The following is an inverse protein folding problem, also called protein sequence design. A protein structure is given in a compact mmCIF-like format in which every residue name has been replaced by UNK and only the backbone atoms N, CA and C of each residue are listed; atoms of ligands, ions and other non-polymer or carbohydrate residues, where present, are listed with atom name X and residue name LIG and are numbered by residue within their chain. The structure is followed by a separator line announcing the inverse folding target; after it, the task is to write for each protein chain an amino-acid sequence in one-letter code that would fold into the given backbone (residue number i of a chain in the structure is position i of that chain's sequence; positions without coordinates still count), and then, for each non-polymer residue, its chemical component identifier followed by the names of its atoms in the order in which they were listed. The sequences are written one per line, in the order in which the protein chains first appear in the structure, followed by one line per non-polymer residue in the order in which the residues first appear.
data_IF_801500777482
#
_entry.id   IF_801500777482
#
_cell.length_a   1.000
_cell.length_b   1.000
_cell.length_c   1.000
_cell.angle_alpha   90.00
_cell.angle_beta   90.00
_cell.angle_gamma   90.00
#
_symmetry.space_group_name_H-M   'P 1'
#
loop_
_entity.id
_entity.type
_entity.pdbx_description
1 polymer ?
#
# COMPACT_ATOMS: atom_id res chain seq x y z
N UNK A 1 6.55 -11.26 20.63
CA UNK A 1 6.17 -11.23 19.32
C UNK A 1 4.90 -11.28 19.04
N UNK A 2 4.18 -10.52 18.28
CA UNK A 2 2.63 -10.30 18.28
C UNK A 2 1.83 -11.31 17.78
N UNK A 3 1.58 -12.08 18.53
CA UNK A 3 0.58 -13.43 17.93
C UNK A 3 -0.17 -13.70 16.89
N UNK A 4 -1.01 -12.17 16.95
CA UNK A 4 -1.83 -11.69 15.68
C UNK A 4 -1.16 -11.85 14.04
N UNK A 5 0.06 -11.49 13.94
CA UNK A 5 0.98 -11.11 13.25
C UNK A 5 1.18 -12.70 12.68
N UNK A 6 1.90 -13.44 13.81
CA UNK A 6 2.46 -14.55 13.50
C UNK A 6 1.05 -15.17 12.91
N UNK A 7 -0.11 -15.50 13.18
CA UNK A 7 -1.23 -16.09 12.98
C UNK A 7 -1.30 -15.88 11.30
N UNK A 8 -1.38 -14.23 10.87
CA UNK A 8 -1.63 -13.79 9.64
C UNK A 8 -0.15 -14.32 8.55
N UNK A 9 1.17 -14.58 9.44
CA UNK A 9 1.79 -14.77 8.19
C UNK A 9 2.32 -16.54 7.83
N UNK A 10 2.13 -17.63 9.06
CA UNK A 10 1.60 -18.53 9.02
C UNK A 10 -0.32 -18.85 7.83
N UNK A 11 -0.36 -18.01 8.48
CA UNK A 11 -1.91 -18.75 7.06
C UNK A 11 -1.75 -17.96 5.83
N UNK A 12 -1.00 -16.90 5.91
CA UNK A 12 -0.62 -16.69 4.42
C UNK A 12 0.49 -17.73 3.67
N UNK A 13 1.23 -18.59 4.13
CA UNK A 13 2.29 -19.03 3.82
C UNK A 13 1.51 -20.69 3.21
N UNK A 14 0.65 -21.28 4.62
CA UNK A 14 -0.33 -22.40 4.37
C UNK A 14 -1.09 -22.47 2.79
N UNK A 15 -1.83 -21.04 2.53
CA UNK A 15 -2.87 -20.62 2.09
C UNK A 15 -2.18 -20.60 0.75
N UNK A 16 -1.37 -19.55 0.47
CA UNK A 16 -0.17 -19.44 -0.62
C UNK A 16 0.46 -21.25 -1.16
N UNK A 17 0.52 -22.35 -0.43
CA UNK A 17 1.29 -23.59 -0.72
C UNK A 17 -0.04 -24.58 -0.95
N UNK A 18 -1.26 -24.60 -0.36
CA UNK A 18 -2.03 -25.55 -0.50
C UNK A 18 -3.50 -25.03 -1.06
N UNK A 19 -3.90 -23.80 -1.26
CA UNK A 19 -5.04 -22.83 -1.37
C UNK A 19 -6.06 -22.90 -0.27
N UNK A 20 -6.94 -21.72 -0.74
CA UNK A 20 -7.58 -21.38 0.71
C UNK A 20 -8.53 -22.75 0.82
N UNK A 21 -9.08 -23.63 0.01
CA UNK A 21 -10.06 -24.18 0.57
C UNK A 21 -9.64 -25.39 1.36
N UNK A 22 -8.37 -25.95 1.06
CA UNK A 22 -7.83 -27.03 1.41
C UNK A 22 -6.68 -26.60 2.68
N UNK A 23 -7.02 -25.18 3.68
CA UNK A 23 -5.99 -24.64 4.44
C UNK A 23 -7.43 -24.77 5.48
N UNK A 24 -7.54 -25.60 6.51
CA UNK A 24 -8.37 -25.33 7.94
C UNK A 24 -7.84 -24.52 9.08
N UNK A 25 -8.53 -23.89 9.46
CA UNK A 25 -8.29 -23.13 11.36
C UNK A 25 -7.26 -23.49 12.09
N UNK A 26 -7.82 -25.10 12.41
CA UNK A 26 -7.13 -26.24 12.77
C UNK A 26 -5.21 -25.90 12.33
N UNK A 27 -5.36 -26.40 11.21
CA UNK A 27 -3.80 -26.13 10.38
C UNK A 27 -3.21 -24.82 10.80
N UNK A 28 -3.62 -23.86 10.59
CA UNK A 28 -3.04 -22.59 11.15
C UNK A 28 -3.07 -22.45 12.39
N UNK A 29 -3.59 -22.76 13.60
CA UNK A 29 -3.52 -22.90 14.86
C UNK A 29 -1.98 -23.65 15.49
N UNK A 30 -2.07 -24.98 14.63
CA UNK A 30 -0.89 -26.13 14.74
C UNK A 30 0.12 -25.24 14.61
N UNK A 31 0.27 -24.29 13.39
CA UNK A 31 1.75 -23.94 12.65
C UNK A 31 2.23 -23.17 13.30
N UNK A 32 1.21 -22.22 14.33
CA UNK A 32 1.69 -20.99 15.18
C UNK A 32 2.08 -21.81 16.97
N UNK A 33 1.40 -23.01 17.19
CA UNK A 33 1.75 -23.40 18.29
C UNK A 33 0.85 -22.73 19.42
N UNK A 34 -0.52 -22.98 19.11
CA UNK A 34 -1.71 -22.28 19.57
C UNK A 34 -3.11 -22.95 19.48
N UNK A 35 -3.90 -22.98 20.50
CA UNK A 35 -5.49 -23.73 20.45
C UNK A 35 -6.04 -23.16 19.69
N UNK A 36 -7.07 -24.09 18.93
CA UNK A 36 -8.40 -23.44 17.87
C UNK A 36 -8.77 -22.68 18.98
N UNK A 37 -9.55 -22.96 19.47
CA UNK A 37 -10.38 -21.73 20.55
C UNK A 37 -9.21 -20.58 20.52
N UNK A 38 -7.89 -20.51 21.06
CA UNK A 38 -6.99 -19.49 21.12
C UNK A 38 -7.19 -18.53 19.61
N UNK A 39 -7.25 -19.36 18.28
CA UNK A 39 -7.20 -18.62 16.91
C UNK A 39 -8.54 -17.85 16.73
N UNK A 40 -9.21 -18.80 17.30
CA UNK A 40 -11.08 -17.82 16.99
C UNK A 40 -11.31 -16.70 17.59
N UNK A 41 -10.51 -16.78 19.04
CA UNK A 41 -10.47 -15.69 19.60
C UNK A 41 -9.50 -14.49 18.99
N UNK A 42 -8.61 -14.50 17.92
CA UNK A 42 -8.38 -13.59 17.59
C UNK A 42 -9.10 -13.28 15.96
N UNK A 43 -9.57 -14.24 15.51
CA UNK A 43 -10.15 -14.23 14.26
C UNK A 43 -11.77 -14.84 13.96
N UNK A 44 -12.73 -14.78 14.29
CA UNK A 44 -13.84 -15.36 14.60
C UNK A 44 -14.06 -16.44 13.37
N UNK A 45 -13.97 -16.08 12.09
CA UNK A 45 -13.83 -16.80 11.26
C UNK A 45 -12.85 -17.28 10.07
N UNK A 46 -12.50 -18.50 9.52
CA UNK A 46 -11.68 -18.13 8.31
C UNK A 46 -11.28 -17.01 7.28
N UNK A 47 -12.95 -16.23 7.07
CA UNK A 47 -12.79 -15.18 6.52
C UNK A 47 -12.55 -14.04 6.92
N UNK A 48 -12.92 -13.91 8.11
CA UNK A 48 -12.32 -13.02 8.93
C UNK A 48 -10.84 -12.41 8.79
N UNK A 49 -10.37 -13.44 8.87
CA UNK A 49 -9.14 -14.33 8.78
C UNK A 49 -8.56 -14.00 7.83
N UNK A 50 -8.78 -14.08 6.31
CA UNK A 50 -8.39 -14.06 5.04
C UNK A 50 -8.85 -12.03 4.60
N UNK A 51 -9.64 -11.51 5.39
CA UNK A 51 -9.84 -10.01 5.17
C UNK A 51 -8.65 -9.39 6.05
N UNK A 52 -8.52 -9.70 6.37
CA UNK A 52 -7.19 -9.22 7.96
C UNK A 52 -6.32 -9.52 7.43
N UNK A 53 -5.90 -10.62 6.79
CA UNK A 53 -4.65 -10.95 5.88
C UNK A 53 -4.35 -9.51 4.99
N UNK A 54 -5.79 -9.60 3.86
CA UNK A 54 -5.82 -8.38 2.89
C UNK A 54 -5.63 -6.85 3.15
N UNK A 55 -6.03 -6.60 4.45
CA UNK A 55 -5.90 -5.59 5.01
C UNK A 55 -4.59 -4.96 5.08
N UNK A 56 -3.71 -6.28 6.49
CA UNK A 56 -2.62 -6.23 6.88
C UNK A 56 -1.45 -5.78 5.99
N UNK A 57 -1.56 -6.79 4.33
CA UNK A 57 -0.80 -6.64 3.52
C UNK A 57 -0.49 -5.40 2.94
N UNK A 58 -2.08 -4.92 2.24
CA UNK A 58 -2.56 -3.47 1.41
C UNK A 58 -2.14 -2.39 2.42
N UNK A 59 -1.93 -2.50 3.75
CA UNK A 59 -1.66 -1.58 4.11
C UNK A 59 -0.11 -1.24 4.42
N UNK A 60 1.09 -2.26 5.01
CA UNK A 60 2.26 -2.07 4.39
C UNK A 60 2.57 -1.97 2.59
N UNK A 61 1.41 -2.14 2.01
CA UNK A 61 2.28 -1.69 0.60
C UNK A 61 1.63 -0.30 0.07
N UNK A 62 0.28 -0.12 0.58
CA UNK A 62 0.00 1.25 0.70
C UNK A 62 0.79 2.50 1.35
N UNK A 63 1.16 2.11 2.36
CA UNK A 63 2.12 2.89 3.35
C UNK A 63 3.03 3.49 3.25
N UNK A 64 3.79 2.75 2.29
CA UNK A 64 5.05 2.81 1.50
C UNK A 64 5.03 3.63 0.43
N UNK A 65 3.97 3.56 -0.56
CA UNK A 65 3.98 4.82 -1.72
C UNK A 65 3.19 5.62 -0.61
N UNK A 66 2.57 6.19 0.07
CA UNK A 66 2.55 7.21 0.50
C UNK A 66 3.25 8.01 0.93
N UNK A 67 4.20 7.48 2.05
CA UNK A 67 5.56 8.19 2.65
C UNK A 67 6.47 8.89 1.60
N UNK A 68 6.57 7.77 0.58
CA UNK A 68 7.36 8.39 -0.87
C UNK A 68 6.53 9.64 -1.10
N UNK A 69 5.02 9.05 -1.10
CA UNK A 69 4.02 10.79 -1.64
C UNK A 69 4.50 11.92 -1.40
N UNK A 70 5.18 12.07 0.18
CA UNK A 70 4.90 13.04 0.75
C UNK A 70 6.17 14.00 0.45
N UNK A 71 7.76 13.02 0.03
CA UNK A 71 8.77 13.74 -0.13
C UNK A 71 9.03 14.82 -1.24
N UNK A 72 8.52 15.89 -0.55
CA UNK A 72 8.59 17.33 -1.51
C UNK A 72 9.77 17.58 -2.23
N UNK A 73 10.98 16.71 -2.02
CA UNK A 73 12.65 17.12 -2.21
C UNK A 73 12.51 16.27 -3.97
N UNK A 74 12.08 15.48 -4.04
CA UNK A 74 11.20 14.36 -5.35
C UNK A 74 10.79 15.34 -6.57
N UNK A 75 11.16 15.66 -7.32
CA UNK A 75 10.47 15.63 -8.60
C UNK A 75 9.13 14.93 -8.85
N UNK A 76 8.07 15.52 -9.19
CA UNK A 76 6.58 14.78 -9.09
C UNK A 76 6.79 12.98 -10.19
N UNK A 77 7.68 13.19 -11.22
CA UNK A 77 7.72 12.39 -11.60
C UNK A 77 8.49 11.33 -10.66
N UNK A 78 9.97 11.70 -10.80
CA UNK A 78 10.47 10.55 -9.80
C UNK A 78 9.81 10.37 -8.69
N UNK A 79 9.34 10.74 -7.71
CA UNK A 79 8.38 10.65 -7.07
C UNK A 79 7.31 9.57 -6.94
N UNK A 80 6.24 9.89 -8.37
CA UNK A 80 5.49 8.64 -8.85
C UNK A 80 6.34 7.47 -9.03
N UNK A 81 7.56 7.43 -9.97
CA UNK A 81 8.17 6.35 -10.36
C UNK A 81 8.62 5.50 -9.05
N UNK A 82 9.12 6.43 -7.92
CA UNK A 82 9.69 5.95 -6.45
C UNK A 82 8.34 5.57 -5.89
N UNK A 83 7.14 5.62 -5.67
CA UNK A 83 6.09 5.09 -5.57
C UNK A 83 5.78 3.74 -5.89
N UNK A 84 5.74 3.51 -7.35
CA UNK A 84 5.88 2.45 -7.64
C UNK A 84 6.86 1.12 -8.01
N UNK A 85 7.98 1.64 -7.24
CA UNK A 85 9.18 0.72 -6.99
C UNK A 85 9.24 0.22 -5.38
N UNK A 86 8.57 1.17 -4.77
CA UNK A 86 8.61 0.44 -3.38
C UNK A 86 7.43 -0.37 -3.41
N UNK A 87 6.15 -0.04 -3.85
CA UNK A 87 5.38 -1.32 -3.82
C UNK A 87 5.87 -2.74 -4.87
N UNK A 88 6.85 -2.40 -6.00
CA UNK A 88 7.24 -4.01 -6.62
C UNK A 88 8.35 -4.10 -5.28
N UNK A 89 9.32 -3.84 -4.45
CA UNK A 89 9.87 -4.24 -3.44
C UNK A 89 9.00 -4.81 -2.48
N UNK A 90 7.84 -4.43 -2.10
CA UNK A 90 7.10 -5.15 -1.20
C UNK A 90 5.90 -6.28 -1.94
N UNK A 91 6.25 -6.35 -3.44
CA UNK A 91 5.58 -7.52 -3.88
C UNK A 91 6.61 -8.41 -3.75
N UNK A 92 7.69 -8.02 -3.88
CA UNK A 92 8.79 -9.43 -3.51
C UNK A 92 9.35 -9.83 -2.28
N UNK A 93 9.05 -8.79 -0.81
CA UNK A 93 9.13 -9.41 0.23
C UNK A 93 7.95 -10.14 0.10
N UNK A 94 6.67 -9.36 -0.21
CA UNK A 94 5.58 -10.73 0.40
C UNK A 94 5.26 -11.49 -0.58
N UNK A 95 6.02 -12.44 -1.23
CA UNK A 95 5.61 -13.14 -2.55
C UNK A 95 4.50 -13.66 -2.54
N UNK A 96 4.72 -14.78 -1.00
CA UNK A 96 3.37 -15.79 -0.72
C UNK A 96 2.19 -15.23 -0.65
N UNK A 97 2.13 -14.13 -0.07
CA UNK A 97 0.84 -13.11 -0.05
C UNK A 97 0.05 -13.04 -1.52
N UNK A 98 1.35 -12.15 -2.10
CA UNK A 98 0.90 -12.05 -3.42
C UNK A 98 0.59 -13.56 -4.48
N UNK A 99 1.44 -14.32 -3.98
CA UNK A 99 0.79 -16.08 -4.66
C UNK A 99 -0.46 -16.14 -3.91
N UNK A 100 -0.78 -16.07 -3.16
CA UNK A 100 -1.98 -16.45 -2.56
C UNK A 100 -3.35 -15.50 -3.03
N UNK A 101 -3.16 -14.22 -3.09
CA UNK A 101 -4.15 -13.12 -4.38
C UNK A 101 -3.75 -13.47 -5.64
N UNK A 102 -3.36 -13.94 -6.31
CA UNK A 102 -3.33 -14.47 -7.62
C UNK A 102 -4.13 -15.84 -8.01
N UNK A 103 -3.92 -16.62 -7.02
CA UNK A 103 -4.91 -17.76 -7.22
C UNK A 103 -6.20 -17.50 -7.22
N UNK A 104 -6.84 -16.69 -6.73
CA UNK A 104 -8.49 -16.43 -6.82
C UNK A 104 -9.37 -17.32 -6.09
N UNK A 105 -8.66 -18.31 -5.05
CA UNK A 105 -9.09 -19.44 -4.51
C UNK A 105 -9.59 -18.88 -3.26
N UNK A 106 -10.05 -17.67 -3.22
CA UNK A 106 -10.73 -16.61 -2.07
C UNK A 106 -12.23 -16.80 -2.04
N UNK A 107 -12.68 -17.44 -0.56
CA UNK A 107 -14.04 -18.11 -0.11
C UNK A 107 -14.88 -17.27 -1.59
N UNK A 108 -16.29 -17.85 -1.81
CA UNK A 108 -17.30 -17.32 -2.91
C UNK A 108 -17.16 -16.54 -2.19
N UNK A 109 -17.53 -15.45 -2.99
CA UNK A 109 -17.98 -13.67 -2.30
C UNK A 109 -19.06 -13.39 -1.85
N UNK A 110 -18.48 -13.07 0.00
CA UNK A 110 -19.42 -12.21 0.57
C UNK A 110 -19.32 -11.03 0.27
N UNK A 111 -20.48 -10.43 1.10
CA UNK A 111 -20.36 -9.05 1.23
C UNK A 111 -19.48 -8.37 1.59
N UNK A 112 -18.68 -8.91 2.75
CA UNK A 112 -17.86 -8.20 3.25
C UNK A 112 -16.72 -8.51 1.94
N UNK A 113 -16.03 -9.88 1.44
CA UNK A 113 -14.95 -9.50 0.42
C UNK A 113 -14.91 -8.92 -0.69
N UNK A 114 -16.16 -8.57 -0.83
CA UNK A 114 -17.04 -7.17 -2.07
C UNK A 114 -16.96 -6.26 -2.07
N UNK A 115 -17.05 -5.78 -0.41
CA UNK A 115 -16.82 -4.11 0.21
C UNK A 115 -15.67 -3.99 0.35
N UNK A 116 -14.65 -5.27 1.14
CA UNK A 116 -12.92 -4.78 0.87
C UNK A 116 -12.24 -4.84 -0.48
N UNK A 117 -12.64 -5.35 -1.82
CA UNK A 117 -12.27 -4.92 -3.09
C UNK A 117 -12.92 -3.72 -3.51
N UNK A 118 -14.18 -3.64 -3.51
CA UNK A 118 -14.04 -2.20 -3.53
C UNK A 118 -13.17 -0.84 -3.12
N UNK A 119 -13.47 -1.14 -2.24
CA UNK A 119 -12.83 -0.17 -0.93
C UNK A 119 -11.13 0.01 -1.54
N UNK A 120 -10.25 -1.64 -1.44
CA UNK A 120 -9.31 -1.24 -2.15
C UNK A 120 -8.77 -0.84 -3.53
N UNK A 121 -9.81 -0.77 -4.27
CA UNK A 121 -9.37 -0.45 -5.78
C UNK A 121 -9.91 0.99 -5.70
N UNK A 122 -10.80 1.80 -5.14
CA UNK A 122 -10.78 2.88 -4.42
C UNK A 122 -10.16 3.91 -4.09
N UNK A 123 -9.20 3.13 -3.25
CA UNK A 123 -7.99 3.62 -2.86
C UNK A 123 -6.76 3.85 -3.89
N UNK A 124 -6.67 2.72 -4.58
CA UNK A 124 -5.16 2.81 -5.82
C UNK A 124 -5.91 3.92 -6.72
N UNK A 125 -7.31 3.62 -7.39
CA UNK A 125 -7.69 4.83 -8.13
C UNK A 125 -7.05 6.21 -7.36
N UNK A 126 -8.10 6.25 -6.22
CA UNK A 126 -7.63 7.87 -5.75
C UNK A 126 -6.31 8.26 -5.21
N UNK A 127 -5.64 7.10 -5.65
CA UNK A 127 -3.87 7.76 -5.49
C UNK A 127 -3.56 7.69 -6.69
N UNK A 128 -3.76 7.02 -7.61
CA UNK A 128 -3.42 7.00 -9.30
C UNK A 128 -3.88 8.64 -9.38
N UNK A 129 -4.78 8.94 -9.36
CA UNK A 129 -5.67 10.09 -10.04
C UNK A 129 -4.92 11.77 -9.31
N UNK A 130 -4.55 11.30 -8.19
CA UNK A 130 -3.69 12.02 -7.42
C UNK A 130 -2.04 12.60 -7.94
N UNK A 131 -1.32 11.44 -8.80
CA UNK A 131 -0.41 11.67 -9.17
C UNK A 131 -0.46 12.39 -10.34
N UNK A 132 -1.68 11.72 -11.27
CA UNK A 132 -2.10 12.31 -12.47
C UNK A 132 -2.15 13.97 -12.28
N UNK A 133 -3.17 14.41 -11.50
CA UNK A 133 -3.00 15.35 -11.31
C UNK A 133 -1.69 16.19 -11.16
N UNK A 134 -1.02 16.03 -10.14
CA UNK A 134 0.17 16.25 -9.75
C UNK A 134 1.27 16.72 -11.10
N UNK A 135 1.16 15.31 -11.56
CA UNK A 135 2.20 15.53 -13.11
C UNK A 135 1.42 16.41 -14.27
N UNK A 136 0.24 16.51 -14.57
CA UNK A 136 -0.67 17.46 -15.61
C UNK A 136 -1.45 18.11 -15.16
N UNK A 137 -1.77 18.49 -13.70
CA UNK A 137 -3.03 19.33 -13.78
C UNK A 137 -4.22 18.72 -14.24
N UNK A 138 -5.44 19.79 -14.16
CA UNK A 138 -6.64 18.97 -14.03
C UNK A 138 -6.79 18.74 -15.54
N UNK A 139 -5.93 19.47 -16.28
CA UNK A 139 -6.28 19.35 -18.08
C UNK A 139 -6.60 17.86 -18.25
N UNK A 140 -5.80 17.10 -17.04
CA UNK A 140 -5.91 15.23 -17.41
C UNK A 140 -7.87 14.99 -16.92
N UNK A 141 -8.08 15.38 -16.04
CA UNK A 141 -9.17 14.99 -15.67
C UNK A 141 -10.17 14.23 -16.21
N UNK A 142 -10.60 14.83 -17.71
CA UNK A 142 -11.13 13.83 -18.93
C UNK A 142 -10.97 12.62 -19.20
N UNK A 143 -9.56 12.20 -19.14
CA UNK A 143 -9.03 11.03 -19.34
C UNK A 143 -8.34 10.30 -18.48
N UNK A 144 -8.42 10.71 -17.34
CA UNK A 144 -8.10 9.93 -16.07
C UNK A 144 -8.64 8.41 -16.00
N UNK A 145 -10.09 7.99 -16.19
CA UNK A 145 -10.18 6.45 -15.82
C UNK A 145 -9.04 6.03 -16.90
N UNK A 146 -9.39 6.63 -18.02
CA UNK A 146 -8.64 5.19 -19.38
C UNK A 146 -6.87 5.48 -18.83
N UNK A 147 -6.79 6.32 -18.45
CA UNK A 147 -5.33 6.27 -17.94
C UNK A 147 -4.73 5.48 -16.42
N UNK A 148 -5.97 5.47 -15.50
CA UNK A 148 -5.80 4.68 -14.19
C UNK A 148 -5.85 3.30 -14.61
N UNK A 149 -7.20 2.89 -15.77
CA UNK A 149 -7.65 1.80 -16.04
C UNK A 149 -6.49 1.10 -16.61
N UNK A 150 -5.58 1.44 -17.76
CA UNK A 150 -4.40 1.37 -17.98
C UNK A 150 -3.02 1.29 -17.64
N UNK A 151 -2.89 2.16 -16.29
CA UNK A 151 -1.75 1.63 -15.57
C UNK A 151 -2.19 0.35 -14.49
N UNK A 152 -3.27 0.67 -14.17
CA UNK A 152 -3.71 -0.87 -13.31
C UNK A 152 -3.61 -1.94 -13.85
N UNK A 153 -3.26 -1.97 -15.50
CA UNK A 153 -3.64 -3.35 -16.13
C UNK A 153 -2.15 -3.56 -16.32
N UNK A 154 -1.37 -2.52 -16.91
CA UNK A 154 0.21 -2.18 -16.74
C UNK A 154 1.10 -3.12 -15.01
N UNK A 155 0.73 -2.73 -14.36
CA UNK A 155 0.71 -3.06 -12.76
C UNK A 155 0.76 -4.43 -12.23
N UNK A 156 -0.52 -4.84 -12.97
CA UNK A 156 -0.80 -6.11 -12.34
C UNK A 156 -0.31 -7.11 -13.43
N UNK A 157 0.08 -6.64 -14.97
CA UNK A 157 0.61 -7.75 -15.76
C UNK A 157 2.02 -7.99 -15.35
N UNK A 158 2.84 -6.54 -14.95
CA UNK A 158 4.36 -6.75 -14.20
C UNK A 158 4.09 -7.49 -12.59
N UNK A 159 3.34 -7.30 -12.18
CA UNK A 159 3.24 -7.90 -10.77
C UNK A 159 3.20 -9.30 -10.97
N UNK A 160 2.04 -10.18 -12.20
CA UNK A 160 2.22 -11.22 -11.89
C UNK A 160 3.27 -11.53 -13.11
N UNK A 161 4.14 -11.29 -13.55
CA UNK A 161 5.67 -11.68 -13.80
C UNK A 161 6.53 -12.01 -13.17
N UNK A 162 6.77 -10.82 -12.36
CA UNK A 162 7.43 -10.77 -10.80
C UNK A 162 7.18 -12.07 -10.27
N UNK A 163 6.12 -12.42 -9.83
CA UNK A 163 5.94 -13.25 -8.84
C UNK A 163 6.04 -14.28 -9.80
N UNK A 164 5.71 -14.90 -11.15
CA UNK A 164 5.77 -16.04 -11.67
C UNK A 164 7.11 -16.54 -12.35
N UNK A 165 7.65 -15.28 -12.80
CA UNK A 165 8.89 -15.65 -13.47
C UNK A 165 10.14 -15.60 -12.19
N UNK A 166 11.53 -16.69 -12.34
CA UNK A 166 12.82 -16.83 -11.27
C UNK A 166 13.58 -15.73 -11.70
N UNK A 167 13.49 -14.77 -13.20
CA UNK A 167 14.33 -13.56 -13.74
C UNK A 167 13.28 -12.34 -12.48
N UNK A 168 14.79 -12.20 -11.84
CA UNK A 168 14.12 -10.62 -11.14
C UNK A 168 13.81 -9.90 -12.13
N UNK A 169 13.34 -8.67 -11.97
CA UNK A 169 12.78 -7.58 -12.34
C UNK A 169 13.63 -6.36 -11.49
N UNK A 170 14.10 -5.45 -11.84
CA UNK A 170 14.65 -4.49 -11.39
C UNK A 170 13.40 -3.60 -10.53
N UNK A 171 13.10 -3.25 -9.73
CA UNK A 171 11.76 -2.22 -8.85
C UNK A 171 11.78 -1.24 -9.45
N UNK A 172 13.15 -0.69 -9.47
CA UNK A 172 13.27 0.86 -9.53
C UNK A 172 13.21 1.01 -11.06
N UNK A 173 14.17 0.19 -12.06
CA UNK A 173 13.49 0.27 -13.72
C UNK A 173 12.37 -0.06 -13.75
N UNK A 174 11.56 -0.65 -13.04
CA UNK A 174 10.39 -0.85 -13.40
C UNK A 174 8.75 -0.20 -13.05
N UNK A 175 9.66 1.30 -11.95
CA UNK A 175 8.99 2.04 -11.33
C UNK A 175 8.71 2.97 -12.57
N UNK A 176 10.31 3.50 -13.06
CA UNK A 176 10.23 4.41 -14.50
C UNK A 176 10.24 4.19 -15.81
N UNK A 177 9.77 2.66 -15.97
CA UNK A 177 9.23 2.28 -17.00
C UNK A 177 7.75 2.22 -16.72
N UNK A 178 6.97 2.12 -15.82
CA UNK A 178 5.27 2.22 -16.16
C UNK A 178 5.37 3.99 -16.04
N UNK A 179 5.96 4.69 -15.25
CA UNK A 179 5.57 6.43 -15.20
C UNK A 179 5.76 6.74 -16.68
N UNK A 180 6.57 5.66 -17.44
CA UNK A 180 7.35 6.24 -18.70
C UNK A 180 6.16 6.28 -19.65
N UNK A 181 5.57 4.77 -19.74
CA UNK A 181 4.49 4.76 -20.22
C UNK A 181 2.94 5.54 -19.83
N UNK A 182 2.46 5.47 -18.96
CA UNK A 182 1.74 6.92 -18.76
C UNK A 182 2.26 7.92 -19.11
N UNK A 183 3.14 8.39 -19.40
CA UNK A 183 3.40 9.72 -19.65
C UNK A 183 3.25 9.95 -21.15
N UNK A 184 3.94 8.63 -22.52
CA UNK A 184 3.73 8.73 -23.53
C UNK A 184 1.79 8.71 -23.48
N UNK A 185 0.96 8.06 -22.85
CA UNK A 185 -0.48 7.85 -22.79
C UNK A 185 -1.27 9.38 -23.05
N UNK A 186 -0.49 9.78 -21.23
CA UNK A 186 -0.94 11.12 -21.53
C UNK A 186 -1.13 11.86 -22.43
N UNK A 187 0.46 12.27 -23.19
CA UNK A 187 0.95 13.75 -23.93
C UNK A 187 0.03 13.33 -25.31
N UNK A 188 -0.56 11.59 -25.44
CA UNK A 188 -1.42 11.74 -26.55
C UNK A 188 -2.68 12.21 -26.63
N UNK A 189 -3.05 11.90 -25.16
CA UNK A 189 -4.48 12.25 -24.79
C UNK A 189 -4.73 13.53 -25.00
N UNK A 190 -3.09 14.63 -24.49
CA UNK A 190 -3.49 16.28 -24.33
C UNK A 190 -3.14 16.70 -25.37
N UNK A 191 -2.24 15.84 -27.05
CA UNK A 191 -2.25 16.70 -27.46
C UNK A 191 -3.51 16.20 -28.76
N UNK A 192 -4.70 15.61 -27.73
CA UNK A 192 -5.60 15.42 -28.60
C UNK A 192 -6.16 14.16 -29.94
N UNK A 193 -4.92 13.76 -30.12
CA UNK A 193 -5.01 12.76 -31.00
C UNK A 193 -5.65 11.35 -30.63
N UNK A 194 -6.03 10.93 -29.10
CA UNK A 194 -6.92 9.76 -28.89
C UNK A 194 -8.37 10.58 -28.03
N UNK A 195 -9.26 9.94 -28.01
CA UNK A 195 -10.67 10.55 -27.38
C UNK A 195 -10.49 9.69 -26.04
N UNK A 196 -11.00 10.24 -25.27
CA UNK A 196 -11.26 9.13 -23.63
C UNK A 196 -12.79 8.53 -24.07
N UNK A 197 -12.66 6.72 -23.75
CA UNK A 197 -13.30 6.00 -23.53
C UNK A 197 -14.19 6.01 -22.63
N UNK A 198 -13.84 6.24 -21.60
CA UNK A 198 -14.11 5.89 -20.13
C UNK A 198 -14.29 7.19 -19.74
N UNK A 199 -15.64 7.02 -19.54
CA UNK A 199 -16.73 8.27 -18.63
C UNK A 199 -16.90 8.12 -16.89
N UNK A 200 -17.10 9.13 -16.38
CA UNK A 200 -17.24 8.95 -14.92
C UNK A 200 -18.66 7.84 -14.47
N UNK A 201 -19.64 8.06 -15.91
CA UNK A 201 -21.23 7.38 -15.28
C UNK A 201 -20.27 6.03 -15.80
N UNK A 202 -20.05 5.82 -16.56
CA UNK A 202 -19.43 4.15 -16.90
C UNK A 202 -18.65 3.24 -15.57
N UNK A 203 -17.38 4.18 -15.11
CA UNK A 203 -16.71 4.35 -14.05
C UNK A 203 -17.12 4.66 -13.06
N UNK A 204 -19.06 4.67 -12.82
CA UNK A 204 -19.46 5.08 -11.04
C UNK A 204 -19.34 3.70 -10.28
N UNK A 205 -19.74 2.32 -10.49
CA UNK A 205 -19.22 1.12 -9.87
C UNK A 205 -18.06 0.74 -9.48
N UNK A 206 -16.83 1.38 -10.29
CA UNK A 206 -15.95 1.22 -10.01
C UNK A 206 -15.10 2.41 -8.88
N UNK A 207 -15.48 3.17 -9.22
CA UNK A 207 -14.93 4.53 -8.22
C UNK A 207 -15.69 4.60 -6.66
N UNK A 208 -16.39 3.15 -6.43
CA UNK A 208 -17.15 3.30 -4.86
C UNK A 208 -15.44 2.70 -4.05
N UNK A 209 -15.62 4.19 -3.51
CA UNK A 209 -14.82 3.75 -1.91
C UNK A 209 -13.49 4.90 -2.57
N UNK A 210 -13.57 5.79 -3.65
CA UNK A 210 -12.54 6.84 -3.69
C UNK A 210 -12.78 7.82 -2.61
N UNK A 211 -14.05 8.21 -2.53
CA UNK A 211 -14.27 9.25 -1.60
C UNK A 211 -14.36 8.94 -0.25
N UNK A 212 -14.45 7.66 -0.14
CA UNK A 212 -14.83 7.22 1.45
C UNK A 212 -13.48 7.41 2.63
N UNK A 213 -13.79 8.41 3.41
CA UNK A 213 -12.55 8.13 4.34
C UNK A 213 -13.89 7.49 5.65
N UNK A 214 -12.79 6.39 5.82
CA UNK A 214 -13.39 5.41 6.59
C UNK A 214 -13.42 3.80 6.58
N UNK A 215 -12.29 3.59 5.50
CA UNK A 215 -12.42 2.34 5.58
C UNK A 215 -11.45 0.97 6.39
N UNK A 216 -10.25 2.13 6.28
CA UNK A 216 -9.19 1.49 7.26
C UNK A 216 -8.93 2.23 8.51
N UNK A 217 -9.51 1.98 9.58
CA UNK A 217 -9.04 3.55 10.92
C UNK A 217 -7.65 3.49 11.41
N UNK A 218 -7.09 2.41 11.35
CA UNK A 218 -5.60 2.24 11.40
C UNK A 218 -4.71 3.43 10.46
N UNK A 219 -5.05 2.53 9.50
CA UNK A 219 -4.65 3.44 8.12
C UNK A 219 -4.45 4.77 7.85
N UNK A 220 -5.54 5.04 8.25
CA UNK A 220 -5.47 6.43 8.08
C UNK A 220 -5.07 7.57 8.88
N UNK A 221 -5.22 6.66 10.57
CA UNK A 221 -4.36 7.55 11.75
C UNK A 221 -2.94 7.83 11.43
N UNK A 222 -2.61 6.60 10.52
CA UNK A 222 -1.22 6.54 10.32
C UNK A 222 -0.48 7.37 9.29
N UNK A 223 -1.83 7.75 8.10
CA UNK A 223 -1.47 8.55 6.94
C UNK A 223 -1.42 10.32 7.56
N UNK A 224 -2.58 10.08 8.55
CA UNK A 224 -2.82 11.55 9.14
C UNK A 224 -1.27 11.96 9.86
N UNK A 225 -0.74 10.68 11.35
CA UNK A 225 -0.10 11.25 11.40
C UNK A 225 1.01 11.51 10.83
N UNK A 226 1.43 10.75 9.41
CA UNK A 226 3.02 10.87 8.90
C UNK A 226 2.32 12.02 7.94
N UNK A 227 1.76 12.56 7.52
CA UNK A 227 0.93 14.02 7.16
C UNK A 227 1.38 15.17 8.12
N UNK A 228 0.96 14.68 8.82
CA UNK A 228 1.24 15.88 9.89
C UNK A 228 2.83 16.24 10.08
N UNK A 229 3.70 15.38 10.25
CA UNK A 229 4.99 15.41 10.65
C UNK A 229 5.57 16.01 9.75
N UNK A 230 4.98 15.79 8.30
CA UNK A 230 5.83 16.35 7.11
C UNK A 230 5.97 17.78 6.61
N UNK A 231 4.12 18.12 7.13
CA UNK A 231 3.48 19.56 7.07
C UNK A 231 4.82 19.94 7.78
N UNK A 232 4.92 19.86 9.26
CA UNK A 232 5.63 20.66 10.08
C UNK A 232 6.94 20.55 10.07
N UNK A 233 7.42 19.87 9.05
CA UNK A 233 9.14 19.84 8.76
C UNK A 233 9.69 20.75 7.64
N UNK A 234 8.49 21.13 6.83
CA UNK A 234 8.29 21.90 5.86
C UNK A 234 8.53 23.56 6.71
N UNK A 235 7.87 23.85 7.71
CA UNK A 235 7.74 24.93 8.51
C UNK A 235 9.32 24.92 8.85
N UNK A 236 10.14 23.93 9.09
CA UNK A 236 11.70 24.42 9.81
C UNK A 236 12.61 25.03 8.68
N UNK A 237 13.83 25.45 9.83
CA UNK A 237 15.01 25.43 8.91
C UNK A 237 15.80 24.65 8.46
N UNK A 238 15.84 23.81 9.64
CA UNK A 238 16.61 22.44 9.58
C UNK A 238 16.11 21.22 8.87
N UNK A 239 15.16 21.50 7.47
CA UNK A 239 14.05 20.50 6.99
C UNK A 239 14.61 19.43 6.18
N UNK A 240 15.98 19.53 5.76
CA UNK A 240 16.39 18.50 5.15
C UNK A 240 16.89 17.43 6.12
N UNK A 241 17.26 17.64 7.24
CA UNK A 241 18.24 16.85 8.04
C UNK A 241 16.51 16.43 8.98
N UNK A 242 15.62 16.33 9.30
CA UNK A 242 14.63 15.75 9.46
C UNK A 242 13.39 15.03 8.46
N UNK A 243 13.71 15.30 7.24
CA UNK A 243 13.37 14.79 6.42
C UNK A 243 14.00 13.42 6.09
N UNK A 244 15.61 13.67 6.62
CA UNK A 244 16.31 12.64 6.70
C UNK A 244 16.13 11.29 7.35
N UNK A 245 15.85 11.98 8.86
CA UNK A 245 15.10 10.96 9.39
C UNK A 245 13.82 10.20 9.47
N UNK A 246 13.11 10.94 8.99
CA UNK A 246 11.56 10.49 8.61
C UNK A 246 11.78 9.66 7.46
N UNK A 247 12.49 9.97 6.84
CA UNK A 247 12.57 8.52 5.53
C UNK A 247 13.28 7.37 6.11
N UNK A 248 14.36 7.85 7.26
CA UNK A 248 14.56 6.26 7.79
C UNK A 248 13.73 5.30 8.86
N UNK A 249 12.98 6.66 9.86
CA UNK A 249 12.02 5.72 10.14
C UNK A 249 10.94 4.78 9.77
N UNK A 250 10.60 5.85 8.24
CA UNK A 250 9.78 4.54 7.20
C UNK A 250 10.24 3.41 6.90
N UNK A 251 12.05 3.61 6.61
CA UNK A 251 12.77 2.41 6.03
C UNK A 251 12.59 1.49 7.25
N UNK A 252 12.63 1.98 8.30
CA UNK A 252 13.05 1.08 9.15
C UNK A 252 11.60 0.47 9.62
N UNK A 253 10.54 1.32 9.32
CA UNK A 253 8.70 0.62 9.70
C UNK A 253 8.52 -0.86 9.02
N UNK A 254 9.36 -0.36 7.80
CA UNK A 254 8.75 -1.53 6.61
C UNK A 254 9.25 -2.73 6.51
N UNK A 255 10.92 -2.65 7.46
CA UNK A 255 11.43 -4.31 7.56
C UNK A 255 10.30 -5.48 8.20
N UNK A 256 10.54 -6.39 7.18
CA UNK A 256 9.75 -7.23 8.14
C UNK A 256 10.07 -7.96 9.60
N UNK A 257 10.76 -7.26 10.06
CA UNK A 257 11.21 -7.06 11.78
C UNK A 257 12.01 -6.06 12.03
N UNK A 258 11.05 -4.59 12.22
CA UNK A 258 11.90 -3.45 12.22
C UNK A 258 12.31 -3.80 13.93
N UNK A 259 13.40 -3.03 13.57
CA UNK A 259 14.12 -2.48 14.99
C UNK A 259 13.71 -2.03 15.86
N UNK A 260 13.05 -2.27 16.72
CA UNK A 260 12.40 -1.10 17.98
C UNK A 260 13.11 -0.07 18.58
N UNK A 261 14.67 -0.54 18.65
CA UNK A 261 15.51 0.17 19.52
C UNK A 261 15.76 1.56 18.40
N UNK A 262 16.36 1.38 17.20
CA UNK A 262 16.46 1.46 16.04
C UNK A 262 15.45 3.29 15.66
N UNK A 263 13.84 2.44 15.68
CA UNK A 263 12.63 3.17 15.67
C UNK A 263 12.48 4.25 16.79
N UNK A 264 12.80 4.04 18.11
CA UNK A 264 12.68 4.83 19.02
C UNK A 264 13.62 6.12 19.21
N UNK A 265 14.87 5.72 18.80
CA UNK A 265 15.91 6.61 18.83
C UNK A 265 16.01 7.15 17.84
N UNK A 266 15.68 6.91 16.25
CA UNK A 266 15.18 7.81 15.62
C UNK A 266 13.61 8.89 15.73
N UNK A 267 12.67 8.27 16.10
CA UNK A 267 11.32 9.17 16.88
C UNK A 267 11.51 9.77 17.83
N UNK A 268 12.83 9.45 18.65
CA UNK A 268 13.24 10.28 19.48
C UNK A 268 13.92 11.71 18.85
N UNK A 269 14.25 11.45 18.11
CA UNK A 269 15.17 12.71 17.67
C UNK A 269 13.84 13.97 17.02
N UNK A 270 12.84 13.08 16.36
CA UNK A 270 12.07 14.11 16.47
C UNK A 270 10.95 15.01 17.18
N UNK A 271 11.06 14.07 18.39
CA UNK A 271 10.75 14.75 19.37
C UNK A 271 11.39 15.60 20.10
N UNK A 272 12.82 15.64 19.84
CA UNK A 272 13.55 16.56 20.38
C UNK A 272 13.42 18.40 19.74
N UNK A 273 12.75 18.00 18.74
CA UNK A 273 11.95 19.24 17.91
C UNK A 273 10.80 19.83 18.75
N UNK A 274 10.66 20.73 19.59
CA UNK A 274 9.65 21.98 19.94
C UNK A 274 8.55 21.35 18.94
N UNK A 275 8.56 22.22 17.91
CA UNK A 275 7.66 22.12 16.66
C UNK A 275 7.06 20.49 16.40
N UNK A 276 8.22 19.24 16.12
CA UNK A 276 6.99 18.30 15.93
C UNK A 276 7.00 17.38 16.78
N UNK A 277 7.19 17.51 18.00
CA UNK A 277 6.84 16.71 19.01
C UNK A 277 6.09 15.87 19.39
N UNK A 278 4.66 17.00 19.49
CA UNK A 278 3.06 16.31 19.22
C UNK A 278 3.21 15.56 18.25
N UNK A 279 3.54 15.61 16.77
CA UNK A 279 3.04 14.74 15.57
C UNK A 279 3.98 13.77 15.80
N UNK A 280 5.08 13.75 16.35
CA UNK A 280 6.40 12.74 16.94
C UNK A 280 5.61 12.16 17.45
N UNK A 281 4.99 12.13 18.74
CA UNK A 281 4.53 11.32 19.75
C UNK A 281 3.22 10.65 19.35
N UNK A 282 2.41 11.50 18.10
CA UNK A 282 1.20 10.74 17.63
C UNK A 282 1.67 9.68 16.88
N UNK A 283 2.70 9.77 15.62
CA UNK A 283 3.26 8.69 14.91
C UNK A 283 3.93 7.50 15.66
N UNK A 284 4.55 8.17 16.93
CA UNK A 284 5.42 6.79 17.32
C UNK A 284 4.43 5.71 18.04
N UNK A 285 2.92 6.53 18.51
CA UNK A 285 1.48 6.02 18.79
C UNK A 285 1.23 4.63 17.84
N UNK A 286 1.27 5.08 16.39
CA UNK A 286 0.76 4.59 15.76
C UNK A 286 1.81 3.23 14.80
N UNK A 287 3.09 3.62 15.02
CA UNK A 287 4.25 2.96 14.28
C UNK A 287 4.74 1.91 15.37
N UNK A 288 4.12 2.09 17.08
CA UNK A 288 5.25 0.91 17.86
C UNK A 288 3.57 1.00 18.76
N UNK A 289 3.90 -0.37 19.25
CA UNK A 289 2.87 -1.10 20.01
C UNK A 289 2.74 -0.36 21.41
#
# INVERSE_FOLDING_TARGET
MDKRKAILEAAVELIGAKGYTHTSMQQIADSVGISKGSLYSFFPSKEDLIISIYEHYQQLVFERAFVVGLDGNLPPYERFAKQFQVQFEGILEYKSYMKMQMRGETAQSSEKLESMGHRMRGRLFSWLERNLIELYGEKISPYKWDLMWMTQSIYTSYTGLMISSENELDPKKLGHHIVRQIEILANDFLAGKSKPLLDDDMMRPFSVGMDREGAFTSFEKREKAWKAVYEKIHTLDNEHYFLEVTNRISEESRKSKPDELVMRGLLHLLKEEETLRVEAITLEEQLLP
#
